data_IF_375483582534
#
_entry.id   IF_375483582534
#
_cell.length_a   1.000
_cell.length_b   1.000
_cell.length_c   1.000
_cell.angle_alpha   90.00
_cell.angle_beta   90.00
_cell.angle_gamma   90.00
#
_symmetry.space_group_name_H-M   'P 1'
#
loop_
_entity.id
_entity.type
_entity.pdbx_description
1 polymer ?
#
# COMPACT_ATOMS: atom_id res chain seq x y z
N UNK A 1 50.90 6.01 5.12
CA UNK A 1 49.19 5.10 5.99
C UNK A 1 48.85 6.03 6.98
N UNK A 2 47.94 6.87 6.86
CA UNK A 2 47.20 7.49 7.49
C UNK A 2 46.52 6.72 8.89
N UNK A 3 47.26 6.93 10.25
CA UNK A 3 46.72 6.58 11.13
C UNK A 3 45.58 7.87 11.45
N UNK A 4 44.62 7.58 11.32
CA UNK A 4 43.46 8.20 12.24
C UNK A 4 43.65 8.74 13.74
N UNK A 5 44.12 9.63 13.81
CA UNK A 5 44.65 10.07 15.17
C UNK A 5 43.36 10.27 15.50
N UNK A 6 42.58 10.06 17.08
CA UNK A 6 41.71 9.65 17.84
C UNK A 6 41.92 11.45 18.06
N UNK A 7 40.45 12.14 18.00
CA UNK A 7 40.47 13.62 18.23
C UNK A 7 40.62 13.62 19.74
N UNK A 8 40.83 13.05 21.17
CA UNK A 8 40.86 13.30 22.11
C UNK A 8 42.77 13.49 21.99
N UNK A 9 43.87 13.16 21.38
CA UNK A 9 44.99 13.24 21.48
C UNK A 9 45.26 14.19 20.88
N UNK A 10 44.66 15.39 20.27
CA UNK A 10 45.13 15.69 19.46
C UNK A 10 45.21 17.39 20.28
N UNK A 11 44.31 17.35 21.56
CA UNK A 11 44.23 18.13 22.41
C UNK A 11 44.77 17.99 23.93
N UNK A 12 45.98 17.27 23.90
CA UNK A 12 46.83 16.72 24.84
C UNK A 12 47.90 17.78 24.06
N UNK A 13 48.51 18.61 25.48
CA UNK A 13 49.93 19.61 25.50
C UNK A 13 49.86 20.91 25.62
N UNK A 14 50.82 21.62 25.61
CA UNK A 14 50.80 22.86 25.58
C UNK A 14 49.81 23.83 24.52
N UNK A 15 49.74 24.67 24.74
CA UNK A 15 48.52 24.90 23.03
C UNK A 15 49.05 25.47 22.63
N UNK A 16 50.64 25.74 22.41
CA UNK A 16 51.74 25.92 21.13
C UNK A 16 51.85 25.04 20.33
N UNK A 17 51.55 23.47 20.75
CA UNK A 17 52.26 22.10 19.96
C UNK A 17 50.56 21.48 19.69
N UNK A 18 49.55 22.24 20.21
CA UNK A 18 48.23 21.95 19.84
C UNK A 18 47.84 22.57 18.72
N UNK A 19 48.30 24.11 18.78
CA UNK A 19 48.09 25.16 17.26
C UNK A 19 48.84 23.86 16.28
N UNK A 20 49.88 23.96 16.40
CA UNK A 20 50.91 23.53 15.50
C UNK A 20 50.32 22.10 14.85
N UNK A 21 50.00 21.33 15.58
CA UNK A 21 49.56 19.69 15.22
C UNK A 21 48.02 20.13 14.74
N UNK A 22 47.10 21.03 14.68
CA UNK A 22 46.07 21.23 13.81
C UNK A 22 46.32 22.04 12.67
N UNK A 23 47.32 22.55 12.16
CA UNK A 23 47.74 23.41 11.31
C UNK A 23 48.14 22.38 10.56
N UNK A 24 48.90 21.18 10.82
CA UNK A 24 49.18 20.32 9.60
C UNK A 24 47.99 19.11 8.92
N UNK A 25 46.31 19.46 10.04
CA UNK A 25 45.66 18.42 9.38
C UNK A 25 44.35 18.55 8.63
N UNK A 26 44.70 20.17 7.24
CA UNK A 26 44.17 20.48 6.61
C UNK A 26 42.37 19.93 6.71
N UNK A 27 41.86 20.78 7.43
CA UNK A 27 40.04 20.40 7.18
C UNK A 27 39.53 21.56 8.14
N UNK A 28 39.56 22.85 7.54
CA UNK A 28 38.51 23.84 7.51
C UNK A 28 38.54 24.97 9.17
N UNK A 29 39.33 25.79 8.66
CA UNK A 29 38.93 27.43 9.15
C UNK A 29 39.71 27.51 10.09
N UNK A 30 41.08 26.93 10.76
CA UNK A 30 41.56 27.59 11.56
C UNK A 30 42.18 28.84 11.91
N UNK A 31 42.19 29.71 10.09
CA UNK A 31 43.04 31.10 10.10
C UNK A 31 41.75 32.28 10.20
N UNK A 32 40.18 31.58 9.96
CA UNK A 32 39.53 32.50 10.41
C UNK A 32 38.93 32.84 11.82
N UNK A 33 38.69 31.90 12.75
CA UNK A 33 39.37 31.88 14.32
C UNK A 33 40.63 32.85 14.36
N UNK A 34 41.67 32.70 14.38
CA UNK A 34 42.33 33.45 14.48
C UNK A 34 41.78 35.33 13.91
N UNK A 35 41.35 35.37 12.57
CA UNK A 35 41.10 36.79 11.95
C UNK A 35 40.09 37.02 13.20
N UNK A 36 39.08 36.31 14.05
CA UNK A 36 37.91 36.57 14.83
C UNK A 36 38.36 36.95 16.34
N UNK A 37 39.53 36.09 16.58
CA UNK A 37 40.14 36.49 17.79
C UNK A 37 40.83 37.82 17.70
N UNK A 38 41.12 38.69 16.75
CA UNK A 38 42.06 39.72 16.45
C UNK A 38 40.92 41.03 16.19
N UNK A 39 39.80 40.17 16.12
CA UNK A 39 38.45 41.48 16.18
C UNK A 39 37.65 41.43 17.96
N UNK A 40 38.49 40.87 18.68
CA UNK A 40 38.03 40.64 20.19
C UNK A 40 36.85 39.78 20.51
N UNK A 41 35.92 39.14 19.64
CA UNK A 41 34.86 38.38 20.36
C UNK A 41 36.08 37.35 20.68
N UNK A 42 35.34 36.98 22.51
CA UNK A 42 35.86 36.12 23.12
C UNK A 42 35.33 34.22 22.54
N UNK A 43 36.28 33.25 22.77
CA UNK A 43 36.35 32.01 22.51
C UNK A 43 35.47 31.13 22.43
N UNK A 44 34.34 31.40 23.80
CA UNK A 44 33.87 30.92 24.19
C UNK A 44 32.59 30.80 23.22
N UNK A 45 31.88 32.20 22.71
CA UNK A 45 31.42 32.37 21.57
C UNK A 45 31.42 31.64 20.33
N UNK A 46 32.54 31.56 19.79
CA UNK A 46 33.12 30.98 18.22
C UNK A 46 32.37 29.34 18.98
N UNK A 47 33.15 28.73 19.85
CA UNK A 47 32.91 27.64 20.33
C UNK A 47 31.22 27.30 20.34
N UNK A 48 30.26 27.87 21.34
CA UNK A 48 29.21 27.77 21.34
C UNK A 48 28.45 27.84 19.77
N UNK A 49 29.03 28.95 19.29
CA UNK A 49 28.08 29.17 17.46
C UNK A 49 28.62 28.08 16.79
N UNK A 50 29.80 27.15 16.95
CA UNK A 50 30.12 26.20 15.71
C UNK A 50 29.31 25.35 16.22
N UNK A 51 29.21 24.38 17.50
CA UNK A 51 28.54 23.85 18.55
C UNK A 51 26.67 23.90 17.62
N UNK A 52 26.45 25.29 17.59
CA UNK A 52 25.56 25.66 17.31
C UNK A 52 25.02 25.30 15.66
N UNK A 53 25.63 25.61 15.23
CA UNK A 53 26.30 25.02 13.13
C UNK A 53 26.34 23.79 13.20
N UNK A 54 26.74 22.99 13.58
CA UNK A 54 27.00 21.73 13.88
C UNK A 54 25.68 21.08 14.41
N UNK A 55 24.94 21.81 15.22
CA UNK A 55 23.51 21.11 15.52
C UNK A 55 22.47 21.78 14.64
N UNK A 56 22.48 22.76 14.24
CA UNK A 56 21.50 23.34 12.82
C UNK A 56 21.59 22.17 12.14
N UNK A 57 23.41 21.95 11.38
CA UNK A 57 23.42 20.90 10.10
C UNK A 57 22.91 19.61 10.53
N UNK A 58 22.92 18.92 11.85
CA UNK A 58 22.59 17.82 12.32
C UNK A 58 20.89 17.70 12.15
N UNK A 59 20.24 18.95 12.24
CA UNK A 59 18.77 19.36 12.71
C UNK A 59 18.20 18.88 11.15
N UNK A 60 18.86 20.07 10.22
CA UNK A 60 18.85 20.03 8.33
C UNK A 60 18.82 18.37 7.80
N UNK A 61 20.01 17.71 8.09
CA UNK A 61 19.96 16.53 7.71
C UNK A 61 18.75 15.53 7.98
N UNK A 62 18.80 15.90 9.53
CA UNK A 62 17.28 14.98 10.04
C UNK A 62 15.71 15.10 9.21
N UNK A 63 15.57 16.23 8.77
CA UNK A 63 14.77 16.87 8.21
C UNK A 63 14.52 16.61 6.93
N UNK A 64 15.69 16.59 5.98
CA UNK A 64 15.79 16.45 4.86
C UNK A 64 15.70 14.73 4.40
N UNK A 65 16.36 13.97 5.52
CA UNK A 65 16.24 12.49 5.19
C UNK A 65 14.23 12.14 5.85
N UNK A 66 13.76 13.32 6.68
CA UNK A 66 12.47 13.20 7.14
C UNK A 66 11.66 13.50 5.68
N UNK A 67 11.76 14.35 4.83
CA UNK A 67 11.15 14.66 3.46
C UNK A 67 11.99 14.19 2.19
N UNK A 68 12.40 13.23 2.25
CA UNK A 68 12.75 11.73 1.46
C UNK A 68 10.87 11.56 1.22
N UNK A 69 10.67 11.79 -0.01
CA UNK A 69 9.64 11.52 -0.15
C UNK A 69 9.12 9.97 -0.27
N UNK A 70 8.21 9.21 0.76
CA UNK A 70 8.16 7.88 0.55
C UNK A 70 7.66 7.68 -0.89
N UNK A 71 8.17 6.92 -1.84
CA UNK A 71 7.34 6.78 -3.54
C UNK A 71 6.56 5.82 -3.28
N UNK A 72 5.20 6.82 -3.65
CA UNK A 72 4.07 6.15 -4.27
C UNK A 72 4.52 5.55 -5.25
N UNK A 73 4.74 4.02 -4.87
CA UNK A 73 4.58 3.11 -6.00
C UNK A 73 3.27 2.62 -6.66
N UNK A 74 2.96 3.19 -8.16
CA UNK A 74 1.98 3.15 -8.63
C UNK A 74 1.83 1.35 -8.64
N UNK A 75 0.81 0.96 -9.25
CA UNK A 75 0.06 -0.19 -9.06
C UNK A 75 0.78 -0.71 -11.03
N UNK A 76 1.60 -2.06 -10.65
CA UNK A 76 1.61 -2.62 -12.24
C UNK A 76 0.86 -3.51 -12.93
N UNK A 77 0.31 -4.34 -11.49
CA UNK A 77 -0.09 -5.54 -12.19
C UNK A 77 -1.85 -5.31 -11.70
N UNK A 78 -2.54 -4.89 -12.36
CA UNK A 78 -3.99 -4.99 -13.01
C UNK A 78 -4.58 -5.52 -14.41
N UNK A 79 -5.89 -6.82 -14.21
CA UNK A 79 -6.03 -7.03 -15.42
C UNK A 79 -6.75 -8.49 -14.89
N UNK A 80 -7.07 -9.49 -16.18
CA UNK A 80 -7.59 -10.39 -16.17
C UNK A 80 -6.82 -11.47 -16.20
N UNK A 81 -6.80 -12.33 -15.90
CA UNK A 81 -5.86 -13.84 -16.05
C UNK A 81 -6.02 -14.28 -17.45
N UNK A 82 -5.48 -14.94 -17.40
CA UNK A 82 -5.42 -15.57 -18.73
C UNK A 82 -5.68 -16.82 -18.58
N UNK A 83 -7.45 -17.68 -19.56
CA UNK A 83 -7.76 -18.98 -18.25
C UNK A 83 -7.29 -19.72 -19.61
N UNK A 84 -7.29 -20.88 -18.74
CA UNK A 84 -7.37 -22.42 -19.71
C UNK A 84 -8.99 -22.42 -20.70
N UNK A 85 -8.98 -23.30 -21.39
CA UNK A 85 -9.90 -23.76 -22.29
C UNK A 85 -10.79 -23.99 -21.27
N UNK A 86 -11.09 -25.15 -20.74
CA UNK A 86 -12.02 -25.38 -19.25
C UNK A 86 -12.41 -24.40 -18.37
N UNK A 87 -11.61 -23.37 -17.55
CA UNK A 87 -12.06 -22.56 -17.43
C UNK A 87 -12.74 -21.09 -17.82
N UNK A 88 -12.39 -20.90 -18.98
CA UNK A 88 -13.25 -20.29 -20.00
C UNK A 88 -14.65 -21.16 -19.70
N UNK A 89 -15.02 -22.64 -20.63
CA UNK A 89 -16.47 -23.06 -20.43
C UNK A 89 -16.93 -22.83 -19.48
N UNK A 90 -15.81 -23.06 -18.16
CA UNK A 90 -16.64 -23.42 -16.96
C UNK A 90 -17.22 -21.35 -16.36
N UNK A 91 -16.77 -21.08 -16.76
CA UNK A 91 -16.62 -19.45 -16.99
C UNK A 91 -17.94 -18.70 -17.55
N UNK A 92 -18.48 -19.60 -19.11
CA UNK A 92 -19.33 -19.33 -19.82
C UNK A 92 -20.45 -19.87 -19.05
N UNK A 93 -20.35 -21.24 -18.62
CA UNK A 93 -21.48 -21.61 -17.62
C UNK A 93 -21.88 -20.22 -16.29
N UNK A 94 -21.10 -20.00 -15.83
CA UNK A 94 -21.29 -18.95 -14.65
C UNK A 94 -21.99 -17.83 -14.90
N UNK A 95 -21.96 -17.51 -15.99
CA UNK A 95 -23.07 -16.68 -16.41
C UNK A 95 -24.10 -16.64 -16.74
N UNK A 96 -24.19 -17.96 -17.10
CA UNK A 96 -25.95 -18.63 -17.34
C UNK A 96 -26.13 -19.02 -16.27
N UNK A 97 -25.92 -19.50 -15.45
CA UNK A 97 -26.24 -19.56 -13.95
C UNK A 97 -26.42 -18.39 -13.73
N UNK A 98 -26.23 -17.48 -13.58
CA UNK A 98 -26.22 -16.20 -13.21
C UNK A 98 -27.09 -14.96 -13.46
N UNK A 99 -27.69 -15.09 -14.93
CA UNK A 99 -28.85 -14.97 -15.43
C UNK A 99 -29.70 -15.66 -15.26
N UNK A 100 -29.86 -16.97 -15.01
CA UNK A 100 -31.43 -17.50 -14.31
C UNK A 100 -31.58 -17.55 -13.05
N UNK A 101 -30.41 -16.91 -12.31
CA UNK A 101 -30.81 -17.03 -10.82
C UNK A 101 -32.03 -15.53 -9.93
N UNK A 102 -32.75 -15.72 -9.74
CA UNK A 102 -33.63 -14.54 -9.28
C UNK A 102 -32.93 -13.58 -8.20
N UNK A 103 -33.49 -12.86 -8.17
CA UNK A 103 -32.90 -11.61 -6.91
C UNK A 103 -33.30 -12.06 -5.78
N UNK A 104 -33.74 -13.60 -5.59
CA UNK A 104 -34.09 -13.55 -3.74
C UNK A 104 -34.81 -12.52 -3.07
N UNK A 105 -35.42 -11.71 -3.33
CA UNK A 105 -36.61 -10.76 -3.12
C UNK A 105 -37.32 -10.78 -1.85
N UNK A 106 -37.51 -10.27 -0.83
CA UNK A 106 -38.33 -10.39 0.35
C UNK A 106 -39.45 -10.14 0.27
N UNK A 107 -40.41 -11.22 0.95
CA UNK A 107 -41.72 -10.97 0.52
C UNK A 107 -42.19 -9.78 0.67
N UNK A 108 -42.96 -9.10 -0.51
CA UNK A 108 -43.99 -8.05 -0.13
C UNK A 108 -43.34 -6.47 0.00
N UNK A 109 -41.72 -7.11 -0.52
CA UNK A 109 -40.76 -5.33 -0.02
C UNK A 109 -41.25 -4.61 -1.42
N UNK A 110 -41.74 -5.13 -2.09
CA UNK A 110 -42.09 -3.97 -3.08
C UNK A 110 -43.18 -2.87 -3.05
N UNK A 111 -44.06 -3.72 -1.82
CA UNK A 111 -45.20 -2.95 -1.54
C UNK A 111 -45.11 -1.80 0.23
N UNK A 112 -44.71 -2.64 0.61
CA UNK A 112 -44.26 -2.15 1.73
C UNK A 112 -42.61 -1.43 2.19
N UNK A 113 -42.59 0.19 2.02
CA UNK A 113 -41.18 0.71 2.01
C UNK A 113 -40.88 0.39 2.80
N UNK A 114 -40.91 -0.38 4.39
CA UNK A 114 -39.98 -0.10 5.58
C UNK A 114 -39.95 -1.78 5.14
N UNK A 115 -40.07 -2.15 4.10
CA UNK A 115 -39.33 -3.91 3.57
C UNK A 115 -37.72 -3.73 3.22
N UNK A 116 -37.15 -4.06 3.48
CA UNK A 116 -35.68 -3.60 2.83
C UNK A 116 -35.52 -4.85 2.08
N UNK A 117 -34.66 -4.49 0.64
CA UNK A 117 -34.78 -5.87 -0.08
C UNK A 117 -33.66 -7.12 0.08
N UNK A 118 -34.32 -7.37 1.81
CA UNK A 118 -33.17 -8.79 2.00
C UNK A 118 -33.91 -9.72 2.22
N UNK A 119 -33.22 -10.63 1.47
CA UNK A 119 -33.96 -12.59 1.61
C UNK A 119 -33.94 -12.09 3.32
N UNK A 120 -35.56 -13.03 3.21
CA UNK A 120 -36.17 -13.26 4.60
C UNK A 120 -36.74 -14.70 4.22
N UNK A 121 -36.92 -15.87 5.09
CA UNK A 121 -37.78 -17.21 4.81
C UNK A 121 -38.90 -16.46 5.55
N UNK A 122 -39.90 -16.98 4.37
CA UNK A 122 -41.26 -16.47 4.73
C UNK A 122 -41.59 -17.42 5.60
N UNK A 123 -42.40 -17.02 7.14
CA UNK A 123 -43.06 -18.28 8.04
C UNK A 123 -44.16 -18.38 7.87
N UNK A 124 -45.06 -17.23 7.49
CA UNK A 124 -46.87 -17.34 7.07
C UNK A 124 -47.20 -18.31 6.52
N UNK A 125 -48.23 -18.70 7.69
CA UNK A 125 -48.99 -20.28 6.83
C UNK A 125 -49.58 -19.55 5.46
N UNK A 126 -50.65 -18.80 5.05
CA UNK A 126 -51.11 -18.00 4.39
C UNK A 126 -50.03 -17.88 3.03
N UNK A 127 -48.96 -17.63 3.60
CA UNK A 127 -47.54 -17.24 2.73
C UNK A 127 -47.52 -17.85 1.39
N UNK A 128 -48.12 -17.02 -0.02
CA UNK A 128 -47.91 -17.45 -0.98
C UNK A 128 -46.42 -17.38 -1.69
N UNK A 129 -45.31 -17.06 -0.78
CA UNK A 129 -44.66 -17.21 -1.19
C UNK A 129 -43.64 -18.43 -1.02
N UNK A 130 -43.72 -18.59 0.78
CA UNK A 130 -43.62 -19.96 0.99
C UNK A 130 -44.47 -21.04 0.64
N UNK A 131 -45.82 -21.29 0.28
CA UNK A 131 -46.10 -21.97 -1.22
C UNK A 131 -45.52 -22.04 -1.89
N UNK A 132 -44.35 -21.18 -2.83
CA UNK A 132 -44.20 -20.96 -4.05
C UNK A 132 -45.16 -20.71 -5.35
N UNK A 133 -45.78 -20.03 -4.86
CA UNK A 133 -47.12 -19.45 -6.12
C UNK A 133 -46.27 -19.22 -7.36
N UNK A 134 -46.88 -19.12 -8.29
CA UNK A 134 -46.47 -18.44 -10.23
C UNK A 134 -46.75 -17.38 -9.47
N UNK A 135 -45.90 -16.05 -9.86
CA UNK A 135 -45.85 -14.78 -9.59
C UNK A 135 -45.55 -14.54 -8.36
N UNK A 136 -45.00 -15.12 -7.42
CA UNK A 136 -44.93 -14.48 -6.11
C UNK A 136 -43.06 -14.12 -6.43
N UNK A 137 -42.00 -13.83 -5.52
CA UNK A 137 -39.95 -14.08 -5.99
C UNK A 137 -40.22 -15.61 -5.62
N UNK A 138 -39.03 -16.23 -6.02
CA UNK A 138 -38.72 -17.51 -5.70
C UNK A 138 -38.08 -17.49 -4.47
N UNK A 139 -38.21 -18.41 -3.85
CA UNK A 139 -37.28 -19.25 -2.39
C UNK A 139 -35.97 -19.21 -2.96
N UNK A 140 -34.46 -19.27 -2.55
CA UNK A 140 -33.74 -20.00 -2.22
C UNK A 140 -33.75 -20.92 -2.03
N UNK A 141 -32.92 -22.04 -2.64
CA UNK A 141 -32.64 -23.61 -2.71
C UNK A 141 -31.69 -24.04 -3.06
N UNK A 142 -31.20 -25.11 -2.40
CA UNK A 142 -30.20 -25.92 -3.31
C UNK A 142 -29.94 -25.72 -4.68
N UNK A 143 -30.44 -26.08 -5.67
CA UNK A 143 -30.24 -26.20 -7.29
C UNK A 143 -29.76 -24.58 -7.51
N UNK A 144 -30.16 -23.94 -6.74
CA UNK A 144 -29.51 -22.48 -7.52
C UNK A 144 -27.88 -21.88 -6.63
N UNK A 145 -27.40 -22.90 -6.29
CA UNK A 145 -26.01 -23.00 -6.37
C UNK A 145 -24.94 -22.75 -7.64
N UNK A 146 -23.78 -22.37 -7.87
CA UNK A 146 -23.18 -22.52 -8.66
C UNK A 146 -22.07 -23.12 -8.69
N UNK A 147 -22.05 -23.46 -9.89
CA UNK A 147 -20.66 -24.50 -10.07
C UNK A 147 -19.31 -24.53 -9.05
N UNK A 148 -19.02 -25.37 -8.63
CA UNK A 148 -18.18 -25.21 -7.09
C UNK A 148 -17.06 -25.07 -7.58
N UNK A 149 -16.35 -25.37 -8.62
CA UNK A 149 -14.96 -24.83 -9.24
C UNK A 149 -14.63 -23.63 -9.38
N UNK A 150 -16.05 -22.78 -9.79
CA UNK A 150 -16.08 -21.62 -10.05
C UNK A 150 -16.78 -20.04 -9.16
N UNK A 151 -17.29 -20.87 -8.30
CA UNK A 151 -17.70 -20.49 -7.06
C UNK A 151 -16.69 -19.48 -6.29
N UNK A 152 -17.01 -18.62 -5.77
CA UNK A 152 -16.32 -17.09 -5.11
C UNK A 152 -15.14 -16.46 -6.49
N UNK A 153 -15.08 -16.85 -7.65
CA UNK A 153 -13.97 -16.07 -8.66
C UNK A 153 -14.14 -15.02 -8.90
N UNK A 154 -13.64 -13.97 -9.29
CA UNK A 154 -13.61 -12.30 -9.21
C UNK A 154 -14.09 -12.68 -11.09
N UNK A 155 -15.14 -11.63 -11.70
CA UNK A 155 -14.62 -11.56 -13.11
C UNK A 155 -13.57 -11.53 -13.93
N UNK A 156 -12.43 -11.31 -13.19
CA UNK A 156 -10.98 -11.21 -13.69
C UNK A 156 -10.70 -12.37 -14.12
N UNK A 157 -10.99 -13.37 -12.84
CA UNK A 157 -10.81 -14.52 -13.18
C UNK A 157 -9.47 -15.51 -11.97
N UNK A 158 -10.01 -14.17 -10.95
CA UNK A 158 -8.92 -14.98 -9.74
C UNK A 158 -9.97 -15.05 -8.51
N UNK A 159 -9.06 -15.97 -7.84
CA UNK A 159 -9.62 -15.92 -5.95
C UNK A 159 -9.18 -14.67 -5.42
N UNK A 160 -10.68 -13.58 -5.40
CA UNK A 160 -10.27 -12.24 -3.91
C UNK A 160 -9.93 -12.66 -3.05
N UNK A 161 -8.66 -12.37 -2.52
CA UNK A 161 -8.52 -12.51 -1.16
C UNK A 161 -8.02 -11.00 -0.28
N UNK A 162 -8.61 -11.18 0.73
CA UNK A 162 -8.31 -9.77 0.94
C UNK A 162 -7.57 -9.51 2.42
N UNK A 163 -6.82 -8.60 2.36
CA UNK A 163 -5.42 -8.38 2.65
C UNK A 163 -5.43 -6.80 3.48
N UNK A 164 -4.69 -7.03 5.00
CA UNK A 164 -4.77 -6.31 5.89
C UNK A 164 -3.21 -5.47 5.82
N UNK A 165 -2.41 -6.71 6.05
CA UNK A 165 -1.29 -6.37 6.12
C UNK A 165 -0.31 -7.27 4.99
N UNK A 166 1.01 -6.68 5.08
CA UNK A 166 2.54 -7.46 4.30
C UNK A 166 2.81 -8.95 4.85
N UNK A 167 2.13 -9.28 5.81
CA UNK A 167 2.35 -10.70 6.16
C UNK A 167 1.33 -11.63 5.43
N UNK A 168 0.02 -11.19 5.65
CA UNK A 168 -0.48 -12.03 4.18
C UNK A 168 -0.56 -11.86 3.00
N UNK A 169 0.05 -10.79 2.63
CA UNK A 169 0.68 -10.55 1.31
C UNK A 169 1.59 -11.97 0.70
N UNK A 170 2.28 -12.10 1.69
CA UNK A 170 3.46 -13.71 1.23
C UNK A 170 2.74 -15.04 1.52
N UNK A 171 1.67 -14.63 1.66
CA UNK A 171 0.67 -16.50 1.62
C UNK A 171 0.28 -16.69 0.42
N UNK A 172 -0.09 -15.61 -0.62
CA UNK A 172 -0.91 -15.34 -1.75
C UNK A 172 -0.09 -16.18 -2.83
N UNK A 173 -1.03 -17.12 -3.14
CA UNK A 173 -0.40 -17.25 -5.22
C UNK A 173 -0.84 -16.21 -5.59
N UNK A 174 0.54 -15.67 -6.92
CA UNK A 174 -0.04 -14.74 -7.74
C UNK A 174 -0.69 -15.28 -9.33
N UNK A 175 -0.73 -16.65 -9.29
CA UNK A 175 -0.93 -17.34 -10.46
C UNK A 175 -2.91 -17.41 -10.58
N UNK A 176 -2.86 -17.77 -9.13
CA UNK A 176 -4.70 -18.31 -9.33
C UNK A 176 -5.31 -17.28 -7.76
N UNK A 177 -4.72 -16.32 -7.18
CA UNK A 177 -5.32 -15.26 -6.13
C UNK A 177 -4.98 -13.85 -6.61
N UNK A 178 -5.70 -12.86 -6.30
CA UNK A 178 -5.62 -11.39 -6.59
C UNK A 178 -6.28 -10.53 -5.01
N UNK A 179 -5.77 -9.47 -4.94
CA UNK A 179 -5.24 -9.12 -3.87
C UNK A 179 -6.80 -8.33 -3.41
N UNK A 180 -7.12 -7.86 -2.56
CA UNK A 180 -8.30 -6.85 -2.51
C UNK A 180 -8.21 -6.41 -1.38
N UNK A 181 -7.24 -4.90 -0.91
CA UNK A 181 -6.47 -4.72 -0.09
C UNK A 181 -8.00 -3.61 1.17
N UNK A 182 -7.99 -4.19 2.65
CA UNK A 182 -9.27 -3.90 3.01
C UNK A 182 -9.08 -2.37 2.82
N UNK A 183 -10.69 -1.79 3.10
CA UNK A 183 -10.94 -0.44 3.16
C UNK A 183 -10.00 0.21 4.76
N UNK A 184 -9.82 -0.41 5.91
CA UNK A 184 -9.52 0.18 6.89
C UNK A 184 -7.86 0.51 6.50
N UNK A 185 -7.10 -0.13 5.38
CA UNK A 185 -5.87 0.24 5.57
C UNK A 185 -5.67 1.51 4.79
N UNK A 186 -4.90 2.29 5.61
CA UNK A 186 -4.24 3.92 5.75
C UNK A 186 -3.50 3.78 4.16
N UNK A 187 -3.35 4.82 3.94
CA UNK A 187 -2.68 5.34 2.57
C UNK A 187 -1.14 4.73 2.44
N UNK A 188 -0.33 5.23 4.21
CA UNK A 188 0.73 4.59 3.90
C UNK A 188 1.28 3.13 3.97
N UNK A 189 0.62 2.31 4.88
CA UNK A 189 0.42 0.68 4.78
C UNK A 189 0.30 0.21 3.22
N UNK A 190 -0.85 0.81 2.53
CA UNK A 190 -1.16 0.96 1.57
C UNK A 190 -0.54 0.92 0.39
N UNK A 191 1.02 2.21 0.43
CA UNK A 191 1.89 2.22 -0.81
C UNK A 191 2.50 0.83 -0.61
N UNK A 192 3.17 0.25 0.96
CA UNK A 192 4.25 -0.54 1.20
C UNK A 192 3.29 -1.76 0.72
N UNK A 193 2.25 -2.38 0.55
CA UNK A 193 1.49 -3.24 0.33
C UNK A 193 1.69 -3.01 -0.94
N UNK A 194 1.37 -2.14 -2.14
CA UNK A 194 1.73 -2.10 -3.29
C UNK A 194 2.97 -2.11 -3.73
N UNK A 195 3.64 -1.78 -3.34
CA UNK A 195 5.56 -2.08 -3.60
C UNK A 195 5.45 -3.54 -3.36
N UNK A 196 5.18 -4.57 -2.04
CA UNK A 196 5.44 -5.61 -1.69
C UNK A 196 4.66 -6.11 -2.93
N UNK A 197 3.41 -6.23 -3.30
CA UNK A 197 2.60 -6.56 -4.43
C UNK A 197 3.04 -6.84 -6.01
N UNK A 198 3.82 -5.34 -5.79
CA UNK A 198 4.27 -5.04 -7.36
C UNK A 198 5.96 -5.96 -7.05
N UNK A 199 6.42 -5.96 -6.43
CA UNK A 199 7.53 -7.11 -6.17
C UNK A 199 7.38 -8.82 -6.97
N UNK A 200 6.20 -9.12 -5.72
CA UNK A 200 6.10 -10.58 -6.00
C UNK A 200 5.10 -11.18 -7.30
N UNK A 201 4.43 -9.60 -8.11
CA UNK A 201 3.68 -9.91 -9.07
C UNK A 201 2.21 -10.18 -8.86
N UNK A 202 1.77 -10.26 -7.78
CA UNK A 202 0.23 -9.96 -7.59
C UNK A 202 -0.83 -9.04 -7.59
N UNK A 203 -1.84 -9.44 -8.30
CA UNK A 203 -3.11 -8.42 -9.21
C UNK A 203 -3.30 -7.80 -8.17
N UNK A 204 -3.80 -6.50 -7.93
CA UNK A 204 -4.67 -5.77 -6.91
C UNK A 204 -5.61 -5.47 -7.83
N UNK A 205 -7.28 -5.71 -6.92
CA UNK A 205 -8.11 -5.66 -7.57
C UNK A 205 -8.83 -4.34 -7.40
N UNK A 206 -8.50 -3.22 -6.37
CA UNK A 206 -9.31 -2.11 -5.79
C UNK A 206 -8.73 -1.43 -6.19
N UNK A 207 -7.64 -0.42 -7.01
CA UNK A 207 -7.10 0.16 -6.84
C UNK A 207 -7.62 1.78 -6.39
N UNK A 208 -7.03 2.66 -5.98
CA UNK A 208 -7.41 4.33 -5.98
C UNK A 208 -7.16 5.42 -7.09
N UNK A 209 -7.53 6.61 -7.20
CA UNK A 209 -7.17 6.72 -7.99
C UNK A 209 -6.16 7.43 -8.47
N UNK A 210 -5.42 6.79 -8.93
CA UNK A 210 -3.56 8.01 -8.97
C UNK A 210 -2.69 7.15 -8.83
N UNK A 211 -3.21 5.61 -8.06
CA UNK A 211 -2.63 4.45 -8.26
C UNK A 211 -2.02 3.19 -8.85
N UNK A 212 -2.71 3.92 -10.13
CA UNK A 212 -2.29 3.20 -11.09
C UNK A 212 -1.51 3.08 -11.94
N UNK A 213 -0.58 2.67 -12.69
CA UNK A 213 0.76 2.86 -13.71
C UNK A 213 -0.57 3.81 -14.80
N UNK A 214 -0.29 4.50 -15.42
CA UNK A 214 -0.78 4.58 -16.68
C UNK A 214 -0.06 3.97 -18.29
N UNK A 215 -0.68 2.79 -17.79
CA UNK A 215 -0.29 2.76 -19.69
C UNK A 215 -0.83 3.29 -20.62
N UNK A 216 0.69 4.09 -21.25
CA UNK A 216 0.34 4.57 -22.85
C UNK A 216 -0.25 3.33 -23.33
N UNK A 217 -1.23 3.47 -23.71
CA UNK A 217 -1.81 2.50 -24.69
C UNK A 217 -1.22 2.61 -25.59
N UNK A 218 -0.52 1.98 -26.02
CA UNK A 218 0.04 1.01 -27.70
C UNK A 218 -0.78 0.41 -28.74
N UNK A 219 -1.96 0.56 -28.58
CA UNK A 219 -2.68 0.29 -28.99
C UNK A 219 -3.94 0.70 -29.83
N UNK A 220 -3.38 1.79 -30.44
CA UNK A 220 -4.42 2.93 -31.41
C UNK A 220 -3.41 2.51 -32.82
N UNK A 221 -3.26 1.50 -32.99
CA UNK A 221 -2.58 0.85 -34.79
C UNK A 221 -3.03 -0.56 -34.46
N UNK A 222 -4.69 -0.89 -34.93
CA UNK A 222 -4.59 -1.80 -36.31
C UNK A 222 -6.25 -1.33 -36.39
#
# INVERSE_FOLDING_TARGET
MNSELNEKDILKGNISDIKSRIKKLRNIDYDKLIEEEGKGKNRKTLIEWLNSEKEKKGIEKKKEELKREIPIEKIKFYGKKKLTSEEKRLFRKRILEKKTKPRFMRQEFTKLKRLKDVWRKPRGIDSKQAEEKRGKPKTPKIGYKKTKKIRNLHPSGFYPIRVHNIVELKKIDPKKEAVIIASSVGRKKRNEIIRIANKEGITILNPRKGEIMSIKSNNDAK
#
